data_IF_711174145580
#
_entry.id   IF_711174145580
#
_cell.length_a   1.000
_cell.length_b   1.000
_cell.length_c   1.000
_cell.angle_alpha   90.00
_cell.angle_beta   90.00
_cell.angle_gamma   90.00
#
_symmetry.space_group_name_H-M   'P 1'
#
loop_
_entity.id
_entity.type
_entity.pdbx_description
1 polymer ?
#
# COMPACT_ATOMS: atom_id res chain seq x y z
N UNK A 1 27.06 42.43 -11.39
CA UNK A 1 26.04 41.30 -11.49
C UNK A 1 25.88 40.12 -12.41
N UNK A 2 26.76 40.75 -13.83
CA UNK A 2 26.69 40.06 -15.09
C UNK A 2 28.27 39.03 -14.80
N UNK A 3 28.77 39.32 -14.13
CA UNK A 3 30.18 38.27 -14.06
C UNK A 3 30.07 37.28 -12.62
N UNK A 4 29.24 37.53 -11.74
CA UNK A 4 28.80 36.33 -10.91
C UNK A 4 27.80 35.57 -11.42
N UNK A 5 26.83 35.51 -12.15
CA UNK A 5 25.70 34.64 -13.52
C UNK A 5 26.85 33.82 -14.29
N UNK A 6 27.63 34.55 -14.89
CA UNK A 6 28.40 33.81 -15.90
C UNK A 6 29.24 32.49 -15.09
N UNK A 7 29.98 33.14 -13.62
CA UNK A 7 30.47 31.89 -12.48
C UNK A 7 29.66 30.61 -12.31
N UNK A 8 28.44 31.02 -12.11
CA UNK A 8 27.31 29.96 -11.61
C UNK A 8 27.13 29.10 -13.11
N UNK A 9 27.00 29.51 -14.39
CA UNK A 9 26.73 29.05 -15.51
C UNK A 9 28.05 27.95 -16.36
N UNK A 10 29.24 28.83 -16.52
CA UNK A 10 30.55 27.76 -15.58
C UNK A 10 30.27 26.42 -15.25
N UNK A 11 30.60 26.82 -13.84
CA UNK A 11 29.89 25.39 -12.93
C UNK A 11 29.28 24.46 -13.09
N UNK A 12 27.90 25.63 -13.57
CA UNK A 12 27.03 24.20 -14.42
C UNK A 12 27.29 23.54 -15.37
N UNK A 13 28.12 24.22 -16.40
CA UNK A 13 28.02 23.52 -17.31
C UNK A 13 29.84 22.43 -16.92
N UNK A 14 30.42 22.68 -16.06
CA UNK A 14 31.42 21.58 -15.44
C UNK A 14 31.01 20.45 -14.82
N UNK A 15 28.88 20.21 -14.44
CA UNK A 15 28.61 18.53 -13.80
C UNK A 15 28.49 17.91 -15.04
N UNK A 16 28.26 18.21 -16.13
CA UNK A 16 27.33 17.57 -17.32
C UNK A 16 27.89 16.19 -18.04
N UNK A 17 29.57 16.37 -17.74
CA UNK A 17 30.35 15.37 -18.76
C UNK A 17 30.93 14.19 -17.88
N UNK A 18 30.28 13.30 -17.49
CA UNK A 18 31.22 12.04 -17.18
C UNK A 18 31.15 11.46 -17.89
N UNK A 19 32.01 10.41 -18.24
CA UNK A 19 32.11 9.54 -19.25
C UNK A 19 31.43 8.76 -19.24
N UNK A 20 31.13 8.68 -20.77
CA UNK A 20 29.90 7.56 -21.27
C UNK A 20 30.56 5.98 -20.56
N UNK A 21 29.87 5.55 -19.59
CA UNK A 21 30.26 4.29 -19.18
C UNK A 21 29.47 3.69 -20.72
N UNK A 22 30.50 2.78 -21.32
CA UNK A 22 29.59 1.77 -22.06
C UNK A 22 29.49 0.85 -21.46
N UNK A 23 27.80 0.56 -20.74
CA UNK A 23 27.28 -0.67 -20.41
C UNK A 23 27.61 -1.97 -21.28
N UNK A 24 28.47 -2.84 -20.59
CA UNK A 24 28.01 -4.29 -21.43
C UNK A 24 26.92 -4.80 -21.53
N UNK A 25 26.98 -5.51 -22.61
CA UNK A 25 25.45 -5.73 -23.26
C UNK A 25 25.28 -7.13 -22.17
N UNK A 26 24.07 -7.08 -21.65
CA UNK A 26 24.00 -8.62 -20.54
C UNK A 26 24.23 -9.84 -21.31
N UNK A 27 25.04 -10.76 -20.53
CA UNK A 27 25.37 -11.75 -21.08
C UNK A 27 23.81 -12.95 -20.32
N UNK A 28 23.22 -13.11 -20.98
CA UNK A 28 21.88 -13.52 -21.29
C UNK A 28 22.23 -14.88 -21.58
N UNK A 29 22.68 -15.34 -19.52
CA UNK A 29 22.69 -16.61 -19.40
C UNK A 29 22.39 -16.85 -18.10
N UNK A 30 21.21 -16.74 -17.64
CA UNK A 30 20.24 -17.68 -16.42
C UNK A 30 19.22 -18.51 -17.76
N UNK A 31 19.52 -19.41 -17.21
CA UNK A 31 18.55 -20.94 -17.71
C UNK A 31 16.89 -20.91 -17.27
N UNK A 32 16.31 -21.22 -18.08
CA UNK A 32 14.67 -21.20 -17.89
C UNK A 32 14.25 -21.94 -16.90
N UNK A 33 14.93 -22.51 -16.09
CA UNK A 33 14.83 -23.41 -15.09
C UNK A 33 14.45 -22.61 -13.52
N UNK A 34 14.46 -21.44 -13.58
CA UNK A 34 14.19 -21.22 -12.13
C UNK A 34 13.38 -20.13 -12.34
N UNK A 35 12.53 -19.23 -12.88
CA UNK A 35 10.98 -18.49 -12.78
C UNK A 35 9.84 -19.07 -12.86
N UNK A 36 9.82 -21.13 -13.11
CA UNK A 36 8.68 -21.52 -12.67
C UNK A 36 8.21 -21.99 -11.22
N UNK A 37 9.04 -21.02 -10.21
CA UNK A 37 8.57 -21.65 -8.86
C UNK A 37 7.87 -20.43 -8.11
N UNK A 38 7.45 -19.45 -9.16
CA UNK A 38 7.22 -18.26 -8.04
C UNK A 38 5.50 -18.02 -8.73
N UNK A 39 5.04 -18.63 -9.94
CA UNK A 39 3.53 -18.44 -10.32
C UNK A 39 3.21 -20.23 -10.39
N UNK A 40 2.17 -20.03 -8.52
CA UNK A 40 1.95 -21.02 -8.64
C UNK A 40 0.41 -20.58 -8.76
N UNK A 41 -0.13 -20.74 -9.66
CA UNK A 41 -1.87 -20.15 -9.28
C UNK A 41 -2.37 -21.03 -8.21
N UNK A 42 -3.82 -20.32 -7.32
CA UNK A 42 -4.62 -20.23 -6.45
C UNK A 42 -4.90 -21.65 -7.02
N UNK A 43 -5.45 -22.80 -5.68
CA UNK A 43 -5.77 -24.06 -6.34
C UNK A 43 -7.41 -24.02 -6.54
N UNK A 44 -8.08 -22.62 -6.54
CA UNK A 44 -9.45 -23.02 -6.72
C UNK A 44 -9.60 -22.37 -8.77
N UNK A 45 -8.16 -21.99 -9.35
CA UNK A 45 -8.42 -21.55 -10.51
C UNK A 45 -8.82 -22.37 -11.19
N UNK A 46 -8.66 -23.84 -10.76
CA UNK A 46 -9.02 -24.95 -12.26
C UNK A 46 -10.00 -25.77 -11.84
N UNK A 47 -10.87 -25.61 -11.79
CA UNK A 47 -12.14 -26.17 -12.23
C UNK A 47 -12.54 -26.64 -13.92
N UNK A 48 -11.91 -28.12 -14.34
CA UNK A 48 -12.45 -28.52 -14.95
C UNK A 48 -13.12 -28.77 -15.72
N UNK A 49 -13.95 -27.63 -17.03
CA UNK A 49 -15.21 -27.65 -17.66
C UNK A 49 -15.44 -29.13 -18.04
N UNK A 50 -16.85 -29.35 -17.39
CA UNK A 50 -17.24 -30.90 -17.65
C UNK A 50 -17.45 -31.18 -19.23
N UNK A 51 -16.77 -31.18 -20.33
CA UNK A 51 -17.30 -31.98 -21.14
C UNK A 51 -15.76 -32.89 -21.68
N UNK A 52 -16.88 -33.81 -21.78
CA UNK A 52 -15.81 -35.14 -22.41
C UNK A 52 -15.33 -36.24 -21.39
N UNK A 53 -15.84 -37.25 -21.10
CA UNK A 53 -15.29 -38.70 -20.73
C UNK A 53 -16.13 -39.35 -20.37
N UNK A 54 -17.09 -40.47 -21.32
CA UNK A 54 -17.29 -41.62 -21.64
C UNK A 54 -16.47 -42.47 -22.13
N UNK A 55 -16.04 -42.77 -21.55
CA UNK A 55 -15.19 -44.52 -22.00
C UNK A 55 -14.31 -44.75 -20.87
N UNK A 56 -14.58 -45.86 -20.65
CA UNK A 56 -12.94 -46.90 -19.60
C UNK A 56 -14.41 -47.43 -18.87
N UNK A 57 -15.63 -47.89 -18.71
CA UNK A 57 -15.66 -49.20 -17.78
C UNK A 57 -14.75 -50.23 -18.13
N UNK A 58 -14.15 -50.44 -16.73
CA UNK A 58 -13.25 -51.79 -16.64
C UNK A 58 -13.61 -52.15 -15.36
N UNK A 59 -13.71 -53.35 -15.48
CA UNK A 59 -14.41 -53.89 -13.93
C UNK A 59 -12.52 -54.19 -13.45
N UNK A 60 -12.22 -53.98 -12.25
CA UNK A 60 -11.69 -54.40 -11.41
C UNK A 60 -12.41 -54.62 -10.05
N UNK A 61 -11.70 -56.27 -9.47
CA UNK A 61 -12.79 -56.26 -8.44
C UNK A 61 -12.89 -55.78 -6.96
N UNK A 62 -13.73 -55.23 -6.23
CA UNK A 62 -13.27 -54.65 -4.96
C UNK A 62 -13.76 -56.18 -3.93
N UNK A 63 -12.63 -56.24 -3.25
CA UNK A 63 -12.82 -56.83 -1.95
C UNK A 63 -11.26 -57.87 -1.94
N UNK A 64 -10.19 -56.68 -1.12
CA UNK A 64 -8.98 -56.96 -0.07
C UNK A 64 -8.13 -55.69 0.66
N UNK A 65 -8.31 -54.84 0.05
CA UNK A 65 -7.04 -54.48 -0.16
C UNK A 65 -7.68 -52.90 0.64
N UNK A 66 -8.01 -52.20 0.76
CA UNK A 66 -9.01 -51.49 1.88
C UNK A 66 -8.51 -51.38 3.61
N UNK A 67 -8.03 -52.37 3.86
CA UNK A 67 -7.21 -52.69 5.32
C UNK A 67 -5.90 -52.31 5.50
N UNK A 68 -5.69 -52.85 4.32
CA UNK A 68 -4.25 -52.76 4.19
C UNK A 68 -3.60 -50.88 3.55
N UNK A 69 -4.36 -50.77 3.10
CA UNK A 69 -4.54 -48.99 2.69
C UNK A 69 -4.51 -48.34 3.88
N UNK A 70 -5.58 -48.25 4.73
CA UNK A 70 -5.90 -47.41 5.76
C UNK A 70 -4.97 -47.81 6.89
N UNK A 71 -4.40 -48.94 7.06
CA UNK A 71 -3.10 -49.18 8.06
C UNK A 71 -1.69 -48.91 7.71
N UNK A 72 -1.39 -48.59 6.48
CA UNK A 72 -0.31 -47.53 5.95
C UNK A 72 -0.55 -46.23 5.98
N UNK A 73 -1.96 -46.11 5.72
CA UNK A 73 -2.00 -44.22 5.85
C UNK A 73 -1.74 -44.21 7.43
N UNK A 74 -2.54 -44.58 8.46
CA UNK A 74 -2.40 -44.79 9.49
C UNK A 74 -0.83 -44.73 10.52
N UNK A 75 -0.02 -45.41 10.07
CA UNK A 75 1.30 -45.94 9.95
C UNK A 75 2.44 -44.22 9.38
N UNK A 76 1.84 -43.75 8.17
CA UNK A 76 2.46 -42.85 8.10
C UNK A 76 2.28 -41.29 8.70
N UNK A 77 0.76 -41.28 9.22
CA UNK A 77 0.32 -40.51 10.01
C UNK A 77 0.94 -40.17 11.51
N UNK A 78 1.01 -41.42 11.92
CA UNK A 78 2.34 -41.22 13.23
C UNK A 78 3.49 -41.18 12.77
N UNK A 79 4.02 -41.32 11.54
CA UNK A 79 5.73 -41.12 11.44
C UNK A 79 5.60 -39.84 11.15
N UNK A 80 4.63 -38.71 10.59
CA UNK A 80 4.39 -37.39 10.21
C UNK A 80 4.55 -36.73 11.30
N UNK A 81 3.59 -37.05 12.64
CA UNK A 81 3.09 -36.27 14.12
C UNK A 81 4.53 -36.97 14.28
N UNK A 82 5.46 -37.95 15.02
CA UNK A 82 6.90 -38.09 15.25
C UNK A 82 7.70 -36.90 14.69
N UNK A 83 7.96 -37.31 13.59
CA UNK A 83 9.01 -36.45 12.61
C UNK A 83 8.65 -34.82 13.53
N UNK A 84 7.34 -34.20 13.49
CA UNK A 84 6.72 -32.73 13.66
C UNK A 84 7.02 -32.60 15.24
N UNK A 85 7.25 -33.72 15.90
CA UNK A 85 7.40 -33.55 17.46
C UNK A 85 8.80 -33.46 17.73
N UNK A 86 9.97 -33.76 16.75
CA UNK A 86 10.97 -33.96 17.11
C UNK A 86 11.53 -32.78 16.59
N UNK A 87 11.25 -31.70 15.39
CA UNK A 87 11.44 -30.76 14.87
C UNK A 87 11.15 -29.81 15.90
N UNK A 88 10.17 -29.74 16.79
CA UNK A 88 9.86 -29.02 17.95
C UNK A 88 10.47 -28.73 19.11
N UNK A 89 10.86 -29.83 19.07
CA UNK A 89 11.77 -30.05 20.52
C UNK A 89 13.09 -29.61 20.06
N UNK A 90 13.72 -30.22 18.90
CA UNK A 90 15.25 -29.38 18.17
C UNK A 90 14.85 -27.59 18.14
N UNK A 91 13.77 -27.19 17.74
CA UNK A 91 13.77 -25.82 17.74
C UNK A 91 13.53 -24.92 19.02
N UNK A 92 12.86 -25.78 19.78
CA UNK A 92 13.06 -25.74 21.74
C UNK A 92 14.37 -25.18 22.53
N UNK A 93 15.10 -26.29 21.47
CA UNK A 93 16.81 -26.63 22.29
C UNK A 93 17.25 -25.43 21.50
N UNK A 94 17.39 -25.23 20.06
CA UNK A 94 18.15 -24.07 19.27
C UNK A 94 17.40 -22.71 19.99
N UNK A 95 16.04 -22.71 20.60
CA UNK A 95 15.95 -20.95 21.48
C UNK A 95 16.28 -20.78 22.65
N UNK A 96 16.39 -22.12 23.61
CA UNK A 96 17.01 -22.01 24.83
C UNK A 96 18.57 -21.93 24.84
N UNK A 97 18.73 -22.83 24.12
CA UNK A 97 20.37 -22.31 23.85
C UNK A 97 21.36 -20.77 23.32
N UNK A 98 20.05 -20.33 22.14
CA UNK A 98 20.07 -18.77 22.12
C UNK A 98 20.22 -18.32 23.13
N UNK A 99 19.38 -18.05 24.28
CA UNK A 99 18.48 -17.26 25.24
C UNK A 99 19.76 -17.55 26.26
N UNK A 100 20.48 -18.45 26.40
CA UNK A 100 21.83 -19.14 26.78
C UNK A 100 22.71 -18.11 26.63
N UNK A 101 23.19 -18.15 25.56
CA UNK A 101 24.26 -17.46 25.13
C UNK A 101 23.63 -16.10 25.09
N UNK A 102 22.46 -15.55 24.90
CA UNK A 102 22.41 -13.70 25.13
C UNK A 102 22.10 -13.80 26.56
N UNK A 103 22.05 -14.63 27.42
CA UNK A 103 22.04 -14.60 29.16
C UNK A 103 23.61 -13.96 29.25
N UNK A 104 24.68 -14.67 28.71
CA UNK A 104 25.77 -15.10 28.93
C UNK A 104 26.80 -14.00 28.03
N UNK A 105 26.40 -13.35 26.83
CA UNK A 105 26.72 -12.11 26.60
C UNK A 105 27.21 -10.77 27.13
N UNK A 106 26.14 -10.50 27.75
CA UNK A 106 26.40 -9.35 28.57
C UNK A 106 27.18 -9.73 30.16
N UNK A 107 27.86 -10.54 30.25
CA UNK A 107 28.94 -11.44 31.50
C UNK A 107 30.01 -11.29 30.62
N UNK A 108 30.02 -11.69 29.50
CA UNK A 108 31.54 -11.69 28.40
C UNK A 108 31.88 -10.37 28.55
N UNK A 109 30.73 -9.48 27.76
CA UNK A 109 30.84 -8.28 27.52
C UNK A 109 31.59 -7.35 28.45
N UNK A 110 30.88 -7.60 29.48
CA UNK A 110 31.19 -6.53 31.24
C UNK A 110 32.61 -7.25 31.68
N UNK A 111 32.95 -8.41 31.45
CA UNK A 111 34.75 -8.66 31.53
C UNK A 111 35.12 -8.33 30.31
N UNK A 112 34.86 -7.70 29.23
CA UNK A 112 35.97 -7.48 28.04
C UNK A 112 36.29 -5.89 28.00
N UNK A 113 34.95 -5.33 28.84
CA UNK A 113 34.83 -4.11 28.88
C UNK A 113 35.71 -3.37 29.72
N UNK A 114 35.95 -4.23 30.92
CA UNK A 114 36.81 -4.11 31.96
C UNK A 114 38.30 -3.36 32.07
N UNK A 115 38.63 -3.39 30.45
CA UNK A 115 40.10 -3.36 30.10
C UNK A 115 39.94 -2.20 28.96
N UNK A 116 38.85 -1.99 28.45
CA UNK A 116 38.56 -0.81 27.58
C UNK A 116 39.37 0.55 27.97
N UNK A 117 39.81 1.03 27.36
CA UNK A 117 41.00 2.46 27.77
C UNK A 117 39.45 3.53 28.31
N UNK A 118 39.44 4.39 29.31
CA UNK A 118 38.95 5.04 29.63
C UNK A 118 37.65 6.35 28.89
N UNK A 119 36.66 6.61 29.59
CA UNK A 119 35.84 7.39 28.88
C UNK A 119 35.07 7.36 27.24
N UNK A 120 34.33 6.82 26.73
CA UNK A 120 33.33 6.80 25.54
C UNK A 120 32.96 8.36 26.14
N UNK A 121 32.80 9.14 26.10
CA UNK A 121 32.37 10.34 26.81
C UNK A 121 33.06 11.82 26.35
N UNK A 122 34.32 11.52 25.29
CA UNK A 122 34.90 12.46 24.99
C UNK A 122 35.08 12.38 23.22
N UNK A 123 34.05 11.16 23.01
CA UNK A 123 33.93 11.32 21.34
C UNK A 123 33.26 12.56 20.97
N UNK A 124 33.73 13.06 20.19
CA UNK A 124 33.16 14.60 19.32
C UNK A 124 31.43 13.86 19.27
N UNK A 125 30.65 14.49 19.15
CA UNK A 125 29.38 14.39 18.66
C UNK A 125 29.25 14.33 17.35
N UNK A 126 29.70 14.37 16.85
CA UNK A 126 30.05 14.25 14.67
C UNK A 126 30.75 13.30 14.73
N UNK A 127 31.64 12.12 14.95
CA UNK A 127 31.91 11.52 14.09
C UNK A 127 30.79 10.65 13.63
N UNK A 128 30.76 10.90 11.93
CA UNK A 128 29.92 9.85 11.41
C UNK A 128 30.31 8.23 11.41
N UNK A 129 28.90 8.12 12.30
CA UNK A 129 28.87 6.49 12.35
C UNK A 129 29.39 5.57 11.78
N UNK A 130 29.50 5.69 10.37
CA UNK A 130 30.83 5.19 9.64
C UNK A 130 32.05 5.01 10.35
N UNK A 131 32.85 6.17 11.09
CA UNK A 131 34.50 6.51 11.43
C UNK A 131 34.31 5.59 12.82
N UNK A 132 33.00 5.87 13.63
CA UNK A 132 33.07 4.81 14.81
C UNK A 132 33.37 2.95 14.26
N UNK A 133 32.52 2.94 13.59
CA UNK A 133 32.54 1.23 12.66
C UNK A 133 33.90 0.95 12.94
N UNK A 134 34.45 1.71 11.82
CA UNK A 134 35.49 1.45 11.32
C UNK A 134 37.00 1.58 12.35
N UNK A 135 37.05 2.16 12.92
CA UNK A 135 37.86 2.28 14.42
C UNK A 135 37.36 1.31 15.52
N UNK A 136 36.54 1.00 15.33
CA UNK A 136 35.98 -0.78 16.12
C UNK A 136 36.56 -1.74 15.33
N UNK A 137 36.18 -1.71 13.96
CA UNK A 137 36.94 -3.05 13.38
C UNK A 137 38.26 -2.82 12.84
N UNK A 138 39.18 -1.89 12.77
CA UNK A 138 40.11 -1.40 13.33
C UNK A 138 40.75 -2.02 14.45
N UNK A 139 40.32 -1.82 15.67
CA UNK A 139 40.75 -2.33 16.81
C UNK A 139 40.90 -3.76 16.94
N UNK A 140 39.79 -3.99 16.34
CA UNK A 140 39.59 -5.91 16.45
C UNK A 140 40.25 -6.63 15.71
N UNK A 141 40.74 -6.03 14.73
CA UNK A 141 42.00 -6.85 13.53
C UNK A 141 43.08 -6.42 14.33
N UNK A 142 43.29 -5.48 14.87
CA UNK A 142 44.44 -5.22 15.93
C UNK A 142 44.42 -6.12 17.04
N UNK A 143 43.95 -6.63 17.58
CA UNK A 143 43.33 -7.22 18.89
C UNK A 143 43.28 -9.01 18.52
N UNK A 144 43.01 -9.44 17.07
CA UNK A 144 43.15 -10.47 16.34
C UNK A 144 44.11 -11.19 16.21
N UNK A 145 45.11 -9.90 15.51
CA UNK A 145 46.75 -10.28 15.32
C UNK A 145 47.26 -10.56 16.45
N UNK A 146 47.70 -9.83 17.50
CA UNK A 146 48.24 -9.75 18.78
C UNK A 146 47.70 -11.44 19.24
N UNK A 147 46.73 -11.61 19.04
CA UNK A 147 46.11 -12.89 19.81
C UNK A 147 46.81 -14.35 19.04
N UNK A 148 46.69 -13.60 17.79
CA UNK A 148 47.47 -14.73 17.00
C UNK A 148 49.27 -15.05 16.89
N UNK A 149 49.60 -13.46 16.86
CA UNK A 149 51.02 -13.22 17.41
C UNK A 149 51.08 -14.18 18.70
N UNK A 150 50.63 -14.17 19.92
CA UNK A 150 50.52 -14.80 21.35
C UNK A 150 50.19 -16.25 21.53
N UNK A 151 49.86 -16.70 20.47
CA UNK A 151 49.59 -18.13 20.46
C UNK A 151 50.51 -19.73 20.05
N UNK A 152 52.19 -18.65 20.24
CA UNK A 152 53.04 -19.41 19.89
C UNK A 152 53.16 -20.25 18.64
N UNK A 153 52.66 -19.79 17.35
CA UNK A 153 52.45 -20.65 16.09
C UNK A 153 53.81 -20.57 15.60
N UNK A 154 55.13 -19.81 15.71
CA UNK A 154 56.06 -20.00 16.12
C UNK A 154 57.07 -20.98 16.34
N UNK A 155 56.18 -21.69 17.18
CA UNK A 155 56.81 -22.89 17.43
C UNK A 155 56.80 -24.39 16.59
N UNK A 156 55.62 -24.68 15.66
CA UNK A 156 55.28 -24.94 14.80
C UNK A 156 55.62 -24.79 13.65
N UNK A 157 56.48 -23.68 13.42
CA UNK A 157 56.68 -23.12 12.08
C UNK A 157 58.71 -23.96 11.85
N UNK A 158 59.20 -23.75 13.26
CA UNK A 158 60.59 -24.54 12.91
C UNK A 158 60.62 -25.68 12.46
N UNK A 159 59.92 -26.61 12.68
CA UNK A 159 59.91 -28.50 12.60
C UNK A 159 59.68 -28.66 10.98
N UNK A 160 58.77 -27.95 10.25
CA UNK A 160 58.41 -27.90 8.78
C UNK A 160 59.54 -27.51 7.77
N UNK A 161 59.90 -28.35 6.77
CA UNK A 161 60.66 -27.67 5.53
C UNK A 161 60.19 -26.83 5.16
N UNK A 162 61.03 -25.92 4.96
CA UNK A 162 60.78 -24.23 3.54
C UNK A 162 60.02 -24.42 2.88
N UNK A 163 60.02 -25.48 1.96
CA UNK A 163 59.21 -25.76 0.74
C UNK A 163 57.76 -26.23 0.95
N UNK A 164 57.80 -26.66 1.86
CA UNK A 164 56.16 -27.24 2.71
C UNK A 164 55.20 -25.73 2.95
N UNK A 165 56.63 -25.10 3.83
CA UNK A 165 55.49 -23.70 4.25
C UNK A 165 55.24 -23.05 3.32
N UNK A 166 55.83 -22.96 2.36
CA UNK A 166 55.76 -21.48 0.82
C UNK A 166 54.45 -22.33 0.39
N UNK A 167 54.46 -23.49 -0.11
CA UNK A 167 53.55 -24.33 -0.55
C UNK A 167 52.21 -24.06 -0.14
N UNK A 168 51.96 -24.27 1.34
CA UNK A 168 50.91 -24.10 2.55
C UNK A 168 50.33 -22.53 2.37
N UNK A 169 51.62 -21.72 2.67
CA UNK A 169 50.75 -20.22 2.71
C UNK A 169 50.18 -19.46 1.40
N UNK A 170 51.25 -20.28 0.18
CA UNK A 170 50.77 -19.64 -1.05
C UNK A 170 49.17 -20.55 -1.01
N UNK A 171 48.88 -21.66 -0.64
CA UNK A 171 47.52 -22.53 -1.13
C UNK A 171 46.62 -21.51 0.35
N UNK A 172 46.89 -21.24 1.20
CA UNK A 172 46.22 -20.45 2.23
C UNK A 172 45.18 -19.29 1.67
N UNK A 173 46.72 -18.37 1.15
CA UNK A 173 46.35 -17.10 0.71
C UNK A 173 45.43 -17.29 -0.99
N UNK A 174 45.78 -18.09 -1.46
CA UNK A 174 44.87 -18.42 -2.82
C UNK A 174 43.67 -18.67 -2.42
N UNK A 175 43.59 -19.41 -1.52
CA UNK A 175 42.06 -19.78 -1.19
C UNK A 175 41.79 -18.62 -0.22
N UNK A 176 41.87 -17.70 0.54
CA UNK A 176 41.56 -16.20 1.39
C UNK A 176 41.35 -15.28 0.26
N UNK A 177 42.04 -14.99 -0.86
CA UNK A 177 42.30 -14.31 -2.19
C UNK A 177 41.01 -15.07 -2.79
N UNK A 178 40.48 -15.80 -3.04
CA UNK A 178 39.17 -16.54 -4.14
C UNK A 178 37.83 -15.88 -2.77
N UNK A 179 37.75 -16.29 -1.83
CA UNK A 179 37.19 -16.12 -0.50
C UNK A 179 36.47 -14.70 -0.68
N UNK A 180 37.65 -14.23 -0.78
CA UNK A 180 37.67 -12.43 -0.51
C UNK A 180 36.58 -11.80 -1.91
N UNK A 181 37.10 -12.15 -2.78
CA UNK A 181 36.41 -11.92 -4.27
C UNK A 181 35.20 -12.45 -4.41
N UNK A 182 34.88 -13.89 -3.95
CA UNK A 182 33.44 -14.27 -3.78
C UNK A 182 32.75 -13.64 -3.09
N UNK A 183 32.76 -12.57 -1.75
CA UNK A 183 32.37 -11.88 -0.86
C UNK A 183 32.03 -10.32 -1.39
N UNK A 184 33.12 -10.05 -2.16
CA UNK A 184 33.19 -8.54 -3.02
C UNK A 184 31.83 -9.25 -3.92
N UNK A 185 31.87 -9.73 -5.12
CA UNK A 185 30.91 -10.18 -5.96
C UNK A 185 29.80 -10.43 -5.32
N UNK A 186 29.50 -11.16 -4.20
CA UNK A 186 28.34 -11.18 -3.28
C UNK A 186 28.06 -9.81 -2.74
N UNK A 187 28.71 -9.02 -2.12
CA UNK A 187 28.26 -7.51 -2.09
C UNK A 187 27.89 -6.71 -3.06
N UNK A 188 28.74 -6.67 -4.00
CA UNK A 188 28.26 -5.79 -5.11
C UNK A 188 26.99 -5.91 -5.80
N UNK A 189 26.71 -7.31 -5.71
CA UNK A 189 25.21 -8.06 -6.40
C UNK A 189 23.98 -7.64 -5.46
N UNK A 190 24.36 -7.60 -4.16
CA UNK A 190 23.68 -6.73 -3.03
C UNK A 190 23.20 -5.75 -3.03
N UNK A 191 24.26 -4.93 -3.34
CA UNK A 191 24.37 -3.25 -3.28
C UNK A 191 23.54 -3.00 -4.54
N UNK A 192 23.43 -3.79 -5.37
CA UNK A 192 22.91 -3.43 -7.00
C UNK A 192 21.24 -3.48 -6.85
N UNK A 193 20.94 -4.97 -5.85
CA UNK A 193 19.61 -4.72 -5.89
C UNK A 193 19.27 -4.29 -4.55
N UNK A 194 19.66 -3.45 -3.82
CA UNK A 194 19.33 -2.42 -2.93
C UNK A 194 18.63 -0.81 -3.72
N UNK A 195 19.96 -0.21 -4.73
CA UNK A 195 19.45 0.82 -5.75
C UNK A 195 18.75 0.71 -5.96
N UNK A 196 18.23 -0.75 -6.83
CA UNK A 196 17.03 -1.22 -7.47
C UNK A 196 15.73 -1.19 -6.50
N UNK A 197 16.04 -1.39 -5.53
CA UNK A 197 14.63 -0.80 -4.04
C UNK A 197 14.66 0.12 -3.61
N UNK A 198 15.82 1.34 -3.75
CA UNK A 198 15.46 2.74 -3.65
C UNK A 198 14.97 2.84 -4.78
N UNK A 199 15.40 2.47 -5.58
CA UNK A 199 14.71 3.31 -7.42
C UNK A 199 13.07 3.18 -6.97
N UNK A 200 12.60 2.25 -7.12
CA UNK A 200 11.35 1.72 -6.42
C UNK A 200 10.74 2.76 -5.56
N UNK A 201 11.08 2.54 -4.43
CA UNK A 201 10.51 3.53 -3.54
C UNK A 201 10.70 4.58 -3.86
N UNK A 202 11.48 5.36 -4.01
CA UNK A 202 11.39 6.68 -5.14
C UNK A 202 10.21 6.97 -5.59
N UNK A 203 10.41 6.23 -6.63
CA UNK A 203 8.94 6.28 -7.60
C UNK A 203 7.59 6.16 -7.03
N UNK A 204 7.30 4.97 -5.80
CA UNK A 204 6.44 5.44 -4.88
C UNK A 204 6.19 6.43 -4.24
N UNK A 205 7.08 7.30 -3.87
CA UNK A 205 6.70 8.39 -3.20
C UNK A 205 6.45 9.35 -4.00
N UNK A 206 7.32 9.52 -5.43
CA UNK A 206 6.88 10.71 -6.25
C UNK A 206 4.85 10.50 -6.69
N UNK A 207 4.85 8.82 -7.11
CA UNK A 207 3.22 8.65 -7.24
C UNK A 207 2.40 8.92 -5.75
N UNK A 208 2.72 8.65 -4.83
CA UNK A 208 1.89 9.32 -3.58
C UNK A 208 2.03 11.05 -4.02
N UNK A 209 3.07 11.59 -3.82
CA UNK A 209 2.94 13.24 -3.96
C UNK A 209 2.21 13.45 -4.75
N UNK A 210 1.99 12.82 -6.23
CA UNK A 210 0.98 13.35 -7.27
C UNK A 210 -0.36 13.09 -6.83
N UNK A 211 -0.57 11.88 -6.25
CA UNK A 211 -2.06 11.95 -6.09
C UNK A 211 -2.52 12.82 -4.66
N UNK A 212 -1.43 12.94 -3.75
CA UNK A 212 -2.04 13.94 -2.62
C UNK A 212 -2.14 15.28 -3.36
N UNK A 213 -1.65 15.92 -4.37
CA UNK A 213 -1.55 17.04 -5.05
C UNK A 213 -3.10 16.96 -5.62
N UNK A 214 -3.29 15.88 -6.23
CA UNK A 214 -4.74 15.64 -7.15
C UNK A 214 -5.91 15.69 -5.98
N UNK A 215 -5.81 15.07 -5.18
CA UNK A 215 -6.75 15.35 -3.40
C UNK A 215 -7.06 16.73 -3.20
N UNK A 216 -5.69 17.26 -2.80
CA UNK A 216 -5.77 18.61 -2.44
C UNK A 216 -6.01 19.77 -3.25
N UNK A 217 -6.34 19.08 -4.65
CA UNK A 217 -7.00 20.30 -5.79
C UNK A 217 -8.66 20.27 -5.63
N UNK A 218 -9.06 18.74 -5.48
CA UNK A 218 -10.27 17.92 -5.25
C UNK A 218 -11.02 18.87 -4.03
N UNK A 219 -10.47 18.61 -2.82
CA UNK A 219 -10.87 19.29 -1.59
C UNK A 219 -11.07 20.56 -1.57
N UNK A 220 -9.80 21.52 -2.43
CA UNK A 220 -10.15 23.02 -2.58
C UNK A 220 -11.61 22.73 -3.50
N UNK A 221 -11.68 22.65 -4.46
CA UNK A 221 -13.04 22.26 -5.22
C UNK A 221 -14.46 22.48 -4.51
N UNK A 222 -14.26 21.27 -3.62
CA UNK A 222 -15.30 21.17 -2.93
C UNK A 222 -15.93 22.24 -2.06
N UNK A 223 -14.86 22.53 -1.31
CA UNK A 223 -14.93 23.58 0.01
C UNK A 223 -15.00 25.23 -1.30
N UNK A 224 -14.64 25.30 -2.46
CA UNK A 224 -15.53 26.52 -3.22
C UNK A 224 -17.22 25.82 -3.55
N UNK A 225 -17.62 24.64 -3.82
CA UNK A 225 -18.79 24.25 -3.81
C UNK A 225 -19.72 24.18 -2.57
N UNK A 226 -18.95 23.99 -1.30
CA UNK A 226 -19.72 23.90 -0.62
C UNK A 226 -20.17 25.66 0.36
N UNK A 227 -19.43 26.20 -0.92
CA UNK A 227 -19.71 28.08 0.01
C UNK A 227 -21.07 28.00 -0.96
N UNK A 228 -21.11 28.18 -2.70
CA UNK A 228 -22.33 27.77 -3.08
C UNK A 228 -23.48 27.26 -2.33
N UNK A 229 -23.84 26.29 -1.82
CA UNK A 229 -24.89 25.60 -1.03
C UNK A 229 -24.86 26.38 0.26
N UNK A 230 -24.11 26.76 1.26
CA UNK A 230 -24.14 27.81 2.23
C UNK A 230 -25.01 29.00 1.58
N UNK A 231 -24.01 30.06 0.69
CA UNK A 231 -25.33 30.74 -0.03
C UNK A 231 -26.84 30.43 -0.57
N UNK A 232 -26.75 29.27 -1.15
CA UNK A 232 -28.14 28.92 -1.46
C UNK A 232 -29.10 29.08 -0.41
N UNK A 233 -28.70 28.11 0.47
CA UNK A 233 -29.23 27.73 1.79
C UNK A 233 -29.73 29.15 2.54
N UNK A 234 -29.17 30.61 2.48
CA UNK A 234 -29.24 31.45 2.93
C UNK A 234 -30.15 32.72 2.41
N UNK A 235 -30.32 32.26 1.35
CA UNK A 235 -31.26 32.84 0.26
C UNK A 235 -32.57 31.74 0.05
N UNK A 236 -32.26 30.81 0.18
CA UNK A 236 -33.53 30.07 0.23
C UNK A 236 -34.39 30.52 1.78
N UNK A 237 -33.66 30.76 2.64
CA UNK A 237 -34.23 30.68 4.36
C UNK A 237 -34.77 32.20 3.45
N UNK A 238 -34.00 33.62 3.34
CA UNK A 238 -34.49 35.04 3.54
C UNK A 238 -35.88 34.31 2.46
N UNK A 239 -35.41 34.62 1.04
CA UNK A 239 -36.91 33.85 0.61
C UNK A 239 -38.18 33.24 0.64
N UNK A 240 -38.13 32.35 1.70
CA UNK A 240 -39.27 31.67 2.71
C UNK A 240 -39.84 32.28 3.59
N UNK A 241 -39.14 33.57 4.32
CA UNK A 241 -39.48 34.42 5.33
C UNK A 241 -39.95 35.20 4.45
N UNK A 242 -39.90 36.13 3.43
CA UNK A 242 -40.89 37.11 2.59
C UNK A 242 -41.79 36.64 1.96
N UNK A 243 -41.73 35.28 1.27
CA UNK A 243 -42.78 34.52 0.72
C UNK A 243 -44.08 34.25 1.40
N UNK A 244 -43.81 34.70 3.00
CA UNK A 244 -44.69 33.79 3.90
C UNK A 244 -45.21 35.17 4.66
N UNK A 245 -44.02 36.00 4.83
CA UNK A 245 -44.89 37.73 5.51
C UNK A 245 -45.79 38.47 3.83
N UNK A 246 -45.80 38.27 2.68
CA UNK A 246 -46.38 39.32 1.94
C UNK A 246 -47.13 38.26 0.79
N UNK A 247 -46.56 36.83 0.79
CA UNK A 247 -47.98 36.13 -0.07
C UNK A 247 -48.04 35.00 0.86
N UNK A 248 -48.96 35.08 1.57
CA UNK A 248 -49.70 34.33 3.26
C UNK A 248 -50.02 32.96 2.08
N UNK A 249 -49.98 31.54 2.24
CA UNK A 249 -50.70 30.59 2.18
C UNK A 249 -52.16 30.95 1.41
N UNK A 250 -52.78 30.08 0.55
CA UNK A 250 -53.78 30.13 0.40
C UNK A 250 -54.94 29.32 1.67
N UNK A 251 -55.76 30.06 1.70
CA UNK A 251 -56.39 28.95 3.18
C UNK A 251 -56.25 27.79 3.39
N UNK A 252 -56.44 27.03 4.59
CA UNK A 252 -56.05 25.57 4.68
C UNK A 252 -56.88 24.75 3.83
N UNK A 253 -58.47 25.09 3.64
CA UNK A 253 -59.37 24.80 3.06
C UNK A 253 -58.52 24.44 1.43
N UNK A 254 -57.65 25.66 0.82
CA UNK A 254 -57.09 24.53 -0.79
C UNK A 254 -56.13 24.44 -0.36
N UNK A 255 -55.43 24.07 0.55
CA UNK A 255 -53.62 23.46 0.89
C UNK A 255 -53.61 22.41 1.63
N UNK A 256 -54.71 21.52 2.29
CA UNK A 256 -54.90 20.18 3.19
C UNK A 256 -55.46 19.32 1.52
N UNK A 257 -53.65 19.11 0.83
CA UNK A 257 -53.64 17.66 0.41
C UNK A 257 -52.96 17.26 1.39
N UNK A 258 -53.98 16.43 2.32
CA UNK A 258 -53.30 15.57 3.14
C UNK A 258 -51.57 14.68 2.37
N UNK A 259 -50.77 14.60 3.10
CA UNK A 259 -49.60 13.69 3.23
C UNK A 259 -50.34 12.40 2.85
N UNK A 260 -50.62 11.86 1.13
CA UNK A 260 -51.01 10.72 1.08
C UNK A 260 -49.82 10.02 0.35
N UNK A 261 -48.69 9.55 1.91
CA UNK A 261 -48.18 8.37 1.46
C UNK A 261 -48.14 7.38 0.28
N UNK A 262 -47.27 8.05 -0.46
CA UNK A 262 -47.72 7.15 -1.95
C UNK A 262 -47.48 5.49 -1.81
N UNK A 263 -47.70 4.81 -0.89
CA UNK A 263 -47.57 3.60 -0.79
C UNK A 263 -48.83 2.33 -0.26
N UNK A 264 -50.15 2.14 -1.07
CA UNK A 264 -50.72 1.12 -0.87
C UNK A 264 -52.02 1.21 -2.12
N UNK A 265 -51.51 0.62 -3.20
CA UNK A 265 -52.05 -0.38 -3.88
C UNK A 265 -52.66 -1.28 -2.85
N UNK A 266 -54.02 -0.74 -3.02
CA UNK A 266 -55.13 -2.43 -3.24
C UNK A 266 -56.77 -1.61 -3.68
N UNK A 267 -57.05 -1.92 -4.68
CA UNK A 267 -58.39 -2.24 -4.95
C UNK A 267 -59.67 -2.13 -4.19
N UNK A 268 -60.32 -1.23 -4.48
CA UNK A 268 -61.95 -1.26 -4.59
C UNK A 268 -62.58 -0.66 -6.02
N UNK A 269 -62.82 -1.33 -6.63
CA UNK A 269 -63.88 -1.29 -7.32
C UNK A 269 -65.41 -1.02 -6.91
N UNK A 270 -65.97 -0.16 -6.45
CA UNK A 270 -67.04 -0.40 -6.43
C UNK A 270 -68.02 1.09 -6.96
N UNK A 271 -69.19 1.18 -8.01
CA UNK A 271 -69.81 1.90 -8.23
C UNK A 271 -70.43 3.40 -7.36
N UNK A 272 -69.70 3.94 -7.26
CA UNK A 272 -70.66 5.41 -6.34
C UNK A 272 -70.89 6.41 -7.47
N UNK A 273 -71.67 6.90 -8.12
CA UNK A 273 -71.72 8.04 -8.85
C UNK A 273 -71.36 9.86 -7.41
N UNK A 274 -70.35 9.69 -7.06
CA UNK A 274 -70.07 10.74 -6.07
C UNK A 274 -69.24 11.92 -6.64
N UNK A 275 -69.89 12.74 -7.21
CA UNK A 275 -69.12 13.93 -7.53
C UNK A 275 -68.35 14.50 -6.84
N UNK A 276 -67.39 13.99 -6.43
CA UNK A 276 -66.05 14.75 -5.46
C UNK A 276 -65.58 15.69 -6.34
N UNK A 277 -66.26 17.11 -5.90
CA UNK A 277 -65.21 18.16 -5.71
C UNK A 277 -63.62 17.60 -6.06
N UNK A 278 -63.18 17.54 -7.42
CA UNK A 278 -61.89 17.45 -6.95
C UNK A 278 -61.42 18.69 -6.56
N UNK A 279 -61.08 19.50 -5.03
CA UNK A 279 -60.45 20.49 -4.29
C UNK A 279 -58.81 20.31 -5.29
N UNK A 280 -59.08 21.80 -6.21
CA UNK A 280 -57.39 21.28 -7.04
C UNK A 280 -56.88 21.82 -5.80
N UNK A 281 -55.70 21.10 -5.41
CA UNK A 281 -54.55 21.35 -4.46
C UNK A 281 -53.59 21.95 -5.57
N UNK A 282 -53.61 23.35 -4.96
CA UNK A 282 -52.21 24.09 -5.54
C UNK A 282 -50.98 24.42 -4.65
N UNK A 283 -49.93 24.12 -5.24
CA UNK A 283 -48.70 24.27 -4.80
C UNK A 283 -48.20 25.72 -4.32
N UNK A 284 -47.64 25.96 -2.91
CA UNK A 284 -47.52 27.28 -2.65
C UNK A 284 -46.50 27.79 -3.24
N UNK A 285 -46.02 29.12 -3.11
CA UNK A 285 -45.38 29.74 -3.92
C UNK A 285 -44.16 29.68 -3.61
N UNK A 286 -43.48 28.96 -1.91
CA UNK A 286 -42.23 28.62 -1.55
C UNK A 286 -41.80 27.84 -2.23
N UNK A 287 -42.75 26.34 -2.43
CA UNK A 287 -42.39 25.53 -2.96
C UNK A 287 -42.22 25.37 -4.60
N UNK A 288 -42.69 26.41 -5.47
CA UNK A 288 -42.35 26.95 -6.52
C UNK A 288 -41.05 27.28 -7.28
N UNK A 289 -40.80 28.41 -5.97
CA UNK A 289 -39.77 29.04 -6.17
C UNK A 289 -38.30 27.98 -5.51
N UNK A 290 -38.54 26.63 -4.47
CA UNK A 290 -37.62 26.29 -4.24
C UNK A 290 -36.82 25.41 -5.24
N UNK A 291 -38.59 24.78 -6.26
CA UNK A 291 -37.94 23.93 -7.38
C UNK A 291 -37.30 24.59 -8.56
N UNK A 292 -38.00 25.88 -8.70
CA UNK A 292 -36.68 26.71 -9.63
C UNK A 292 -35.49 26.88 -9.11
N UNK A 293 -35.20 27.00 -7.93
CA UNK A 293 -34.02 27.32 -7.86
C UNK A 293 -33.22 25.77 -7.47
N UNK A 294 -34.18 24.58 -7.06
CA UNK A 294 -32.67 23.59 -7.31
C UNK A 294 -32.95 23.12 -8.27
N UNK A 295 -33.56 23.43 -9.73
CA UNK A 295 -33.76 23.14 -11.15
C UNK A 295 -32.00 23.92 -11.44
N UNK A 296 -32.34 25.06 -11.15
CA UNK A 296 -31.25 26.15 -11.24
C UNK A 296 -29.46 25.93 -10.88
N UNK A 297 -29.76 25.21 -9.45
CA UNK A 297 -28.44 24.76 -9.54
C UNK A 297 -27.93 23.41 -9.64
N UNK A 298 -29.33 22.80 -10.27
CA UNK A 298 -28.45 21.10 -10.25
C UNK A 298 -28.20 21.09 -11.89
N UNK A 299 -28.78 21.84 -12.87
CA UNK A 299 -28.63 21.94 -14.00
C UNK A 299 -28.29 23.36 -15.16
N UNK A 300 -27.40 24.12 -15.78
CA UNK A 300 -27.22 24.98 -16.08
C UNK A 300 -27.78 25.15 -17.44
N UNK A 301 -27.86 23.76 -18.13
CA UNK A 301 -28.17 23.71 -19.15
C UNK A 301 -29.76 23.67 -19.69
N UNK A 302 -30.80 23.31 -18.68
CA UNK A 302 -32.37 23.18 -18.88
C UNK A 302 -33.10 24.12 -17.65
N UNK A 303 -33.03 25.26 -18.02
CA UNK A 303 -33.63 26.49 -17.56
C UNK A 303 -35.33 26.51 -17.63
N UNK A 304 -36.27 25.23 -18.53
CA UNK A 304 -37.17 24.98 -18.38
C UNK A 304 -37.89 24.34 -17.36
N UNK A 305 -38.97 25.03 -17.13
CA UNK A 305 -39.89 24.06 -16.15
C UNK A 305 -41.72 24.09 -16.44
N UNK A 306 -42.04 22.72 -17.00
CA UNK A 306 -43.12 22.82 -17.40
C UNK A 306 -44.25 22.72 -16.42
N UNK A 307 -45.03 23.97 -16.28
CA UNK A 307 -46.68 24.07 -16.29
C UNK A 307 -47.34 22.59 -15.84
N UNK A 308 -47.06 22.97 -14.93
CA UNK A 308 -48.18 21.64 -14.18
C UNK A 308 -49.45 22.28 -14.10
N UNK A 309 -50.93 21.52 -14.17
CA UNK A 309 -52.08 22.32 -13.48
C UNK A 309 -52.27 22.47 -12.03
N UNK A 310 -51.29 21.76 -11.58
CA UNK A 310 -51.11 22.17 -9.79
C UNK A 310 -50.38 23.32 -9.72
N UNK A 311 -49.95 24.30 -10.67
CA UNK A 311 -49.37 25.45 -10.06
C UNK A 311 -51.25 26.73 -10.39
N UNK A 312 -50.57 27.36 -9.43
CA UNK A 312 -51.34 28.48 -9.18
C UNK A 312 -51.19 29.80 -10.34
N UNK A 313 -51.94 29.86 -11.12
CA UNK A 313 -51.70 30.66 -12.22
C UNK A 313 -51.30 32.55 -11.65
N UNK A 314 -51.89 32.62 -10.63
CA UNK A 314 -51.43 33.98 -9.81
C UNK A 314 -49.87 34.21 -10.31
N UNK A 315 -49.50 33.01 -9.46
CA UNK A 315 -48.08 33.04 -8.80
C UNK A 315 -47.19 33.11 -10.15
N UNK A 316 -47.67 32.20 -10.77
CA UNK A 316 -46.76 32.27 -12.23
C UNK A 316 -46.79 33.36 -13.15
N UNK A 317 -47.96 33.81 -13.30
CA UNK A 317 -48.53 35.58 -13.55
C UNK A 317 -47.11 36.42 -12.71
N UNK A 318 -47.32 36.63 -11.59
CA UNK A 318 -46.24 37.33 -10.82
C UNK A 318 -44.78 36.96 -11.45
N UNK A 319 -44.53 35.85 -11.05
CA UNK A 319 -43.15 35.28 -12.06
C UNK A 319 -42.52 35.69 -12.81
N UNK A 320 -43.53 35.59 -13.82
CA UNK A 320 -43.49 36.36 -15.58
C UNK A 320 -43.34 38.25 -15.39
N UNK A 321 -44.04 38.89 -14.39
CA UNK A 321 -43.97 40.43 -14.03
C UNK A 321 -43.17 41.01 -13.30
N UNK A 322 -42.66 39.53 -12.70
CA UNK A 322 -41.26 40.21 -11.70
C UNK A 322 -39.98 39.70 -13.08
N UNK A 323 -39.98 39.39 -14.28
CA UNK A 323 -39.19 38.55 -15.22
C UNK A 323 -38.18 37.78 -14.80
N UNK A 324 -38.78 36.73 -13.55
CA UNK A 324 -37.68 35.98 -13.09
C UNK A 324 -38.09 34.34 -14.09
N UNK A 325 -39.35 34.36 -14.79
CA UNK A 325 -39.26 33.36 -15.96
C UNK A 325 -40.04 34.03 -17.11
N UNK A 326 -39.57 33.42 -18.58
CA UNK A 326 -39.95 33.44 -19.71
C UNK A 326 -41.27 32.53 -20.19
N UNK A 327 -42.36 32.68 -20.30
CA UNK A 327 -43.36 31.81 -20.93
C UNK A 327 -43.53 31.68 -22.46
#
# INVERSE_FOLDING_TARGET
MEETTRRLESMLASIGRGPALQVPAPVARMTAASMDALVRPLPWANQPSSSDSDAWMSSAAPGAGAGAAAAAEAARQRDRAQALQLLQDDSKQLWTGLAEIHTQLPEVAAGAFEKQPRSLQDFPKELDHKTILRQLKVARMRAELEGISSRGIEETFQSMPVPVLKEQVIESVARSVIQLRESIDFMQSESASLDLQIARCQEAIAQHQEMNQALQNKVLQIDGEDQGAEVAKKLMKALGDFVTDYYPPLSQDDTEADEYDDDNDAMDTSNGDGLRKRTRVFIPLRKLLEELLNRFASSYVDPYIRVLPTHYPPYLELLVRAGIIKV
#
